data_IF_096968072723
#
_entry.id   IF_096968072723
#
_cell.length_a   1.000
_cell.length_b   1.000
_cell.length_c   1.000
_cell.angle_alpha   90.00
_cell.angle_beta   90.00
_cell.angle_gamma   90.00
#
_symmetry.space_group_name_H-M   'P 1'
#
loop_
_entity.id
_entity.type
_entity.pdbx_description
1 polymer ?
#
# COMPACT_ATOMS: atom_id res chain seq x y z
N UNK A 1 -7.31 -10.22 -25.31
CA UNK A 1 -6.20 -11.06 -24.05
C UNK A 1 -6.08 -10.89 -23.00
N UNK A 2 -6.83 -10.45 -22.00
CA UNK A 2 -6.62 -10.26 -20.90
C UNK A 2 -6.14 -10.92 -19.62
N UNK A 3 -5.42 -10.21 -18.43
CA UNK A 3 -4.80 -10.99 -17.20
C UNK A 3 -3.88 -11.78 -16.98
N UNK A 4 -2.85 -11.33 -16.77
CA UNK A 4 -1.80 -11.16 -16.05
C UNK A 4 -1.12 -10.04 -15.06
N UNK A 5 -2.30 -9.59 -14.55
CA UNK A 5 -1.90 -8.19 -14.02
C UNK A 5 -2.54 -8.54 -12.01
N UNK A 6 -2.74 -9.87 -12.35
CA UNK A 6 -2.85 -10.24 -10.68
C UNK A 6 -1.54 -11.19 -9.93
N UNK A 7 -1.64 -10.80 -8.74
CA UNK A 7 -0.72 -11.93 -8.05
C UNK A 7 -1.38 -12.23 -6.50
N UNK A 8 -1.38 -13.47 -6.75
CA UNK A 8 -1.98 -13.96 -5.36
C UNK A 8 -0.78 -14.01 -3.98
N UNK A 9 -0.84 -13.51 -2.75
CA UNK A 9 -0.47 -13.76 -1.96
C UNK A 9 -0.89 -14.18 -0.28
N UNK A 10 0.07 -14.79 0.56
CA UNK A 10 -0.86 -15.48 1.98
C UNK A 10 0.23 -14.48 2.81
N UNK A 11 -1.12 -14.22 3.48
CA UNK A 11 -0.87 -13.49 4.51
C UNK A 11 -2.05 -14.28 6.18
N UNK A 12 -0.86 -14.16 6.92
CA UNK A 12 -1.14 -14.80 8.13
C UNK A 12 -1.44 -14.15 9.30
N UNK A 13 -1.90 -14.43 10.26
CA UNK A 13 -2.80 -13.58 11.57
C UNK A 13 -3.00 -14.09 12.49
N UNK A 14 -2.49 -14.40 13.02
CA UNK A 14 -3.38 -15.21 14.25
C UNK A 14 -3.11 -16.56 14.66
N UNK A 15 -2.28 -17.09 13.55
CA UNK A 15 -2.14 -18.40 13.33
C UNK A 15 -3.27 -18.97 11.91
N UNK A 16 -4.06 -17.86 11.48
CA UNK A 16 -5.04 -18.22 10.20
C UNK A 16 -4.53 -17.59 9.22
N UNK A 17 -4.55 -18.36 7.88
CA UNK A 17 -4.08 -18.03 6.58
C UNK A 17 -5.01 -17.60 5.53
N UNK A 18 -4.75 -15.89 5.16
CA UNK A 18 -5.62 -15.72 3.93
C UNK A 18 -4.65 -15.76 2.66
N UNK A 19 -6.01 -15.79 1.52
CA UNK A 19 -5.84 -15.82 0.10
C UNK A 19 -5.73 -14.41 -0.36
N UNK A 20 -5.09 -13.73 -0.92
CA UNK A 20 -5.30 -12.49 -1.31
C UNK A 20 -5.08 -11.95 -2.68
N UNK A 21 -5.66 -11.50 -3.38
CA UNK A 21 -5.15 -10.74 -4.90
C UNK A 21 -4.72 -9.86 -4.74
N UNK A 22 -2.99 -9.24 -5.51
CA UNK A 22 -2.85 -7.80 -5.39
C UNK A 22 -2.74 -7.78 -7.17
N UNK A 23 -3.84 -6.57 -7.31
CA UNK A 23 -3.77 -6.18 -8.79
C UNK A 23 -2.87 -4.84 -9.06
N UNK A 24 -2.08 -5.26 -10.48
CA UNK A 24 -1.35 -4.38 -11.00
C UNK A 24 -2.10 -3.13 -11.77
N UNK A 25 -3.40 -2.96 -11.87
CA UNK A 25 -4.12 -1.90 -12.39
C UNK A 25 -3.88 -0.65 -12.43
N UNK A 26 -3.90 -0.23 -10.66
CA UNK A 26 -3.77 1.08 -10.32
C UNK A 26 -2.55 1.48 -9.66
N UNK A 27 -1.55 1.09 -9.62
CA UNK A 27 -0.14 1.24 -9.04
C UNK A 27 0.60 -0.08 -9.15
N UNK A 28 0.95 -0.08 -10.03
CA UNK A 28 1.81 -1.70 -10.65
C UNK A 28 3.47 -0.92 -9.83
N UNK A 29 3.55 0.06 -9.71
CA UNK A 29 5.20 -0.27 -8.73
C UNK A 29 4.66 -0.35 -7.48
N UNK A 30 3.79 -0.01 -7.15
CA UNK A 30 3.56 -0.23 -5.84
C UNK A 30 3.85 -1.41 -5.21
N UNK A 31 2.86 -2.46 -6.39
CA UNK A 31 2.41 -3.66 -6.29
C UNK A 31 4.16 -4.84 -6.31
N UNK A 32 4.81 -4.18 -7.43
CA UNK A 32 6.13 -4.84 -7.28
C UNK A 32 7.02 -4.56 -6.28
N UNK A 33 6.91 -3.15 -5.76
CA UNK A 33 7.82 -3.47 -4.25
C UNK A 33 7.23 -3.86 -3.54
N UNK A 34 6.53 -3.90 -3.29
CA UNK A 34 5.80 -5.36 -2.09
C UNK A 34 6.38 -6.39 -2.43
N UNK A 35 5.52 -7.24 -3.76
CA UNK A 35 6.28 -8.33 -3.68
C UNK A 35 7.70 -8.85 -3.65
N UNK A 36 8.66 -7.35 -4.34
CA UNK A 36 10.23 -7.49 -4.13
C UNK A 36 10.91 -7.39 -2.64
N UNK A 37 9.85 -7.33 -1.51
CA UNK A 37 9.76 -6.98 -0.36
C UNK A 37 9.55 -8.49 0.61
N UNK A 38 8.98 -9.88 -0.10
CA UNK A 38 8.73 -10.74 0.55
C UNK A 38 9.86 -11.45 0.92
N UNK A 39 9.62 -12.22 2.49
CA UNK A 39 8.68 -12.44 2.99
C UNK A 39 8.64 -10.86 4.11
N UNK A 40 7.18 -10.80 4.32
CA UNK A 40 7.15 -9.41 5.37
C UNK A 40 6.58 -9.72 6.71
N UNK A 41 7.29 -9.78 7.86
CA UNK A 41 6.39 -9.49 9.19
C UNK A 41 6.41 -7.85 9.51
N UNK A 42 5.23 -8.38 10.70
CA UNK A 42 4.85 -7.19 11.03
C UNK A 42 3.85 -6.69 11.64
N UNK A 43 3.68 -5.93 12.53
CA UNK A 43 2.31 -5.57 13.82
C UNK A 43 1.31 -5.54 13.22
N UNK A 44 0.42 -6.52 13.62
CA UNK A 44 -1.13 -6.01 13.26
C UNK A 44 -1.81 -5.01 14.02
N UNK A 45 -2.53 -4.23 13.04
CA UNK A 45 -3.26 -3.32 13.89
C UNK A 45 -4.70 -2.91 13.46
N UNK A 46 -5.73 -2.11 14.44
CA UNK A 46 -6.70 -2.71 13.78
C UNK A 46 -7.66 -1.17 14.11
N UNK A 47 -8.43 -0.97 12.99
CA UNK A 47 -8.95 0.55 13.22
C UNK A 47 -10.61 -0.04 12.88
N UNK A 48 -12.20 0.11 13.63
CA UNK A 48 -13.07 -0.72 13.48
C UNK A 48 -13.18 -2.06 13.02
N UNK A 49 -13.48 -2.22 11.83
CA UNK A 49 -13.70 -3.50 10.94
C UNK A 49 -12.18 -3.88 9.82
N UNK A 50 -11.91 -2.75 10.08
CA UNK A 50 -10.10 -2.67 9.11
C UNK A 50 -8.75 -3.60 10.06
N UNK A 51 -7.83 -4.30 8.96
CA UNK A 51 -6.98 -4.84 9.67
C UNK A 51 -6.02 -4.17 8.91
N UNK A 52 -4.59 -3.35 9.37
CA UNK A 52 -3.78 -2.93 8.80
C UNK A 52 -2.07 -3.40 9.44
N UNK A 53 -1.97 -3.34 8.56
CA UNK A 53 -0.16 -3.33 8.84
C UNK A 53 0.49 -2.41 8.58
N UNK A 54 2.01 -2.37 8.89
CA UNK A 54 3.36 -1.78 7.83
C UNK A 54 3.77 -2.60 7.09
N UNK A 55 4.33 -2.31 6.03
CA UNK A 55 5.01 -2.96 4.79
C UNK A 55 6.27 -2.32 4.79
N UNK A 56 7.03 -2.38 4.08
CA UNK A 56 8.75 -1.95 4.00
C UNK A 56 8.59 -1.33 2.72
N UNK A 57 7.54 -0.56 2.23
CA UNK A 57 7.52 0.04 1.57
C UNK A 57 7.32 1.76 1.53
N UNK A 58 8.45 1.88 0.87
CA UNK A 58 8.52 3.40 0.53
C UNK A 58 7.65 4.62 -0.35
N UNK A 59 6.84 5.02 -0.67
CA UNK A 59 5.88 5.45 -1.19
C UNK A 59 6.10 7.22 -1.14
N UNK A 60 6.85 8.09 -2.45
CA UNK A 60 6.75 9.26 -2.36
C UNK A 60 5.59 9.72 -2.57
N UNK A 61 4.44 9.54 -2.31
CA UNK A 61 2.78 10.37 -2.70
C UNK A 61 2.72 11.29 -1.67
N UNK A 62 3.63 12.31 -1.04
CA UNK A 62 3.18 13.23 -0.44
C UNK A 62 3.49 14.31 -2.06
N UNK A 63 2.26 14.45 -2.17
CA UNK A 63 1.90 15.80 -3.10
C UNK A 63 2.36 16.97 -2.00
N UNK A 64 3.74 17.87 -2.50
CA UNK A 64 3.62 19.30 -1.31
C UNK A 64 3.09 19.35 -0.98
N UNK A 65 2.33 19.75 0.10
CA UNK A 65 1.52 20.46 0.63
C UNK A 65 2.02 21.94 0.61
N UNK A 66 2.05 22.48 -0.70
CA UNK A 66 2.00 24.00 -0.89
C UNK A 66 0.68 24.67 -0.15
N UNK A 67 0.81 24.94 1.17
CA UNK A 67 0.00 26.21 1.33
C UNK A 67 -0.49 27.13 0.96
N UNK A 68 -1.70 26.60 0.01
CA UNK A 68 -2.45 28.00 -0.83
C UNK A 68 -2.27 29.45 -0.18
N UNK A 69 -2.11 29.17 1.78
CA UNK A 69 -2.44 30.62 2.31
C UNK A 69 -0.99 31.45 2.22
N UNK A 70 -0.16 31.10 1.48
CA UNK A 70 1.51 31.80 0.90
C UNK A 70 1.66 32.78 0.01
N UNK A 71 0.62 32.63 -0.76
CA UNK A 71 0.70 34.40 -2.12
C UNK A 71 -0.06 35.09 -1.07
N UNK A 72 0.74 35.96 -0.38
CA UNK A 72 0.47 37.31 -0.12
C UNK A 72 0.98 38.24 -0.82
N UNK A 73 0.68 37.96 -2.40
CA UNK A 73 1.42 38.92 -3.59
C UNK A 73 -0.19 40.01 -3.86
N UNK A 74 -0.91 40.07 -3.33
CA UNK A 74 -2.38 40.73 -3.78
C UNK A 74 -2.51 41.78 -2.39
N UNK A 75 -1.78 42.47 -1.53
CA UNK A 75 -1.91 43.36 -0.82
C UNK A 75 -0.90 44.64 -1.30
#
# INVERSE_FOLDING_TARGET
>A
MYEENEMEIKVEIGGEAFKIALTKEFSPKTVEKIVGSLPIESEVKKWGDEIYFDVPVENHSCFPLTDPESDDSLR
#
